data_IF_686694399748
#
_entry.id   IF_686694399748
#
_cell.length_a   1.000
_cell.length_b   1.000
_cell.length_c   1.000
_cell.angle_alpha   90.00
_cell.angle_beta   90.00
_cell.angle_gamma   90.00
#
_symmetry.space_group_name_H-M   'P 1'
#
loop_
_entity.id
_entity.type
_entity.pdbx_description
1 polymer ?
#
# COMPACT_ATOMS: atom_id res chain seq x y z
N UNK A 1 6.70 2.84 7.46
CA UNK A 1 6.82 4.46 6.73
C UNK A 1 4.87 4.40 5.95
N UNK A 2 4.15 5.08 6.19
CA UNK A 2 3.23 5.50 4.78
C UNK A 2 3.56 6.13 3.97
N UNK A 3 3.04 5.97 2.38
CA UNK A 3 3.48 6.52 1.50
C UNK A 3 2.35 6.67 0.83
N UNK A 4 1.80 7.63 0.24
CA UNK A 4 0.38 8.30 -0.43
C UNK A 4 0.49 7.70 -2.02
N UNK A 5 -0.23 7.12 -2.68
CA UNK A 5 -0.24 7.38 -4.08
C UNK A 5 -1.01 8.04 -4.56
N UNK A 6 -0.52 8.69 -5.40
CA UNK A 6 -1.34 10.36 -5.92
C UNK A 6 -1.85 9.89 -7.06
N UNK A 7 -2.84 10.48 -7.65
CA UNK A 7 -3.79 9.92 -8.76
C UNK A 7 -3.12 10.32 -10.12
N UNK A 8 -2.78 8.92 -10.70
CA UNK A 8 -2.34 9.17 -11.84
C UNK A 8 -0.40 9.09 -11.44
N UNK A 9 0.10 8.72 -10.43
CA UNK A 9 1.21 8.37 -9.71
C UNK A 9 1.65 7.22 -10.71
N UNK A 10 2.45 7.01 -10.44
CA UNK A 10 3.61 5.30 -10.98
C UNK A 10 4.10 5.13 -9.19
N UNK A 11 3.34 4.08 -8.97
CA UNK A 11 3.17 3.21 -7.85
C UNK A 11 4.89 3.14 -7.47
N UNK A 12 5.58 2.07 -9.17
CA UNK A 12 6.57 1.68 -8.89
C UNK A 12 8.04 2.72 -8.54
N UNK A 13 7.61 3.90 -9.04
CA UNK A 13 8.56 5.41 -8.78
C UNK A 13 8.28 5.31 -7.33
N UNK A 14 7.36 5.52 -6.65
CA UNK A 14 6.90 5.82 -5.40
C UNK A 14 7.47 4.95 -4.62
N UNK A 15 7.45 3.67 -4.60
CA UNK A 15 8.43 2.54 -3.97
C UNK A 15 9.84 2.79 -3.65
N UNK A 16 10.23 2.98 -4.71
CA UNK A 16 11.52 2.65 -5.55
C UNK A 16 12.37 4.10 -4.38
N UNK A 17 11.63 4.97 -5.04
CA UNK A 17 12.05 6.20 -4.39
C UNK A 17 12.43 6.64 -2.43
N UNK A 18 11.39 5.42 -1.85
CA UNK A 18 11.72 5.56 -0.43
C UNK A 18 12.35 4.53 -0.02
N UNK A 19 12.45 4.77 1.56
CA UNK A 19 13.07 4.14 2.23
C UNK A 19 13.10 3.63 3.36
N UNK A 20 13.34 2.71 4.05
CA UNK A 20 12.81 1.95 5.65
C UNK A 20 12.73 0.76 4.95
N UNK A 21 12.76 -0.17 6.54
CA UNK A 21 12.40 -1.86 6.74
C UNK A 21 10.72 -1.56 6.19
N UNK A 22 10.27 -0.98 6.28
CA UNK A 22 8.37 -1.13 6.52
C UNK A 22 8.02 -0.01 5.55
N UNK A 23 7.22 -0.37 4.57
CA UNK A 23 6.72 0.88 3.51
C UNK A 23 5.25 0.16 3.45
N UNK A 24 4.42 1.24 3.33
CA UNK A 24 2.60 1.16 3.61
C UNK A 24 2.48 1.86 2.81
N UNK A 25 1.79 1.59 1.49
CA UNK A 25 1.34 2.33 0.23
C UNK A 25 -0.14 2.78 0.39
N UNK A 26 -0.61 3.75 0.42
CA UNK A 26 -2.10 3.90 0.52
C UNK A 26 -2.45 4.31 -0.67
N UNK A 27 -3.18 3.19 -1.38
CA UNK A 27 -3.81 3.35 -2.83
C UNK A 27 -5.28 3.92 -2.23
N UNK A 28 -5.65 5.13 -2.75
CA UNK A 28 -6.64 6.01 -2.76
C UNK A 28 -8.28 5.08 -3.78
N UNK A 29 -9.38 5.64 -3.25
CA UNK A 29 -10.40 5.15 -3.78
C UNK A 29 -10.45 5.80 -5.43
N UNK A 30 -10.15 7.29 -5.09
CA UNK A 30 -10.28 8.25 -6.42
C UNK A 30 -9.77 7.23 -7.76
N UNK A 31 -8.37 6.67 -7.89
CA UNK A 31 -8.30 5.94 -8.66
C UNK A 31 -9.31 5.30 -9.56
N UNK A 32 -9.38 5.61 -11.19
CA UNK A 32 -9.55 4.85 -12.19
C UNK A 32 -9.66 3.24 -12.07
N UNK A 33 -10.42 2.66 -12.50
CA UNK A 33 -10.51 0.86 -12.26
C UNK A 33 -9.44 0.28 -13.02
N UNK A 34 -8.61 0.98 -13.72
CA UNK A 34 -7.26 0.06 -14.47
C UNK A 34 -6.13 0.57 -13.23
N UNK A 35 -5.84 2.03 -13.28
CA UNK A 35 -5.06 2.54 -11.99
C UNK A 35 -5.02 1.51 -10.81
N UNK A 36 -6.44 1.35 -10.84
CA UNK A 36 -6.36 0.80 -9.32
C UNK A 36 -6.15 -1.09 -9.21
N UNK A 37 -6.56 -1.68 -10.56
CA UNK A 37 -5.88 -2.59 -10.80
C UNK A 37 -4.37 -3.21 -10.86
N UNK A 38 -3.78 -2.79 -11.63
CA UNK A 38 -2.69 -1.74 -11.75
C UNK A 38 -1.74 -1.94 -10.19
N UNK A 39 -1.75 -0.93 -9.78
CA UNK A 39 -1.54 -0.47 -8.60
C UNK A 39 -1.93 -1.52 -7.55
N UNK A 40 -2.61 -1.95 -7.41
CA UNK A 40 -3.03 -3.37 -6.17
C UNK A 40 -1.79 -4.54 -7.03
N UNK A 41 -1.64 -4.46 -8.38
CA UNK A 41 -1.22 -6.06 -8.97
C UNK A 41 0.84 -5.65 -8.61
N UNK A 42 1.06 -4.33 -8.76
CA UNK A 42 2.70 -4.05 -8.34
C UNK A 42 3.17 -4.39 -7.12
N UNK A 43 2.19 -4.38 -6.07
CA UNK A 43 2.47 -4.97 -4.94
C UNK A 43 3.44 -5.91 -4.53
N UNK A 44 2.39 -6.57 -5.10
CA UNK A 44 3.32 -8.54 -4.87
C UNK A 44 4.98 -8.26 -5.72
N UNK A 45 5.17 -7.74 -6.54
CA UNK A 45 6.40 -8.21 -7.68
C UNK A 45 7.14 -7.22 -6.72
N UNK A 46 6.38 -5.89 -6.63
CA UNK A 46 7.93 -5.07 -5.50
C UNK A 46 8.16 -5.19 -4.14
N UNK A 47 7.19 -5.99 -3.45
CA UNK A 47 7.92 -6.55 -2.24
C UNK A 47 9.20 -7.81 -2.93
N UNK A 48 8.45 -8.21 -4.14
CA UNK A 48 9.76 -9.54 -4.14
C UNK A 48 11.24 -8.86 -4.46
N UNK A 49 10.90 -7.93 -5.16
CA UNK A 49 11.96 -6.69 -5.75
C UNK A 49 13.28 -6.25 -4.77
N UNK A 50 12.32 -5.71 -3.37
CA UNK A 50 12.54 -5.79 -2.03
C UNK A 50 13.13 -5.97 -1.18
N UNK A 51 12.71 -7.58 -1.17
CA UNK A 51 13.34 -8.39 -0.37
C UNK A 51 14.53 -9.13 -0.46
N UNK A 52 15.22 -9.25 1.35
CA UNK A 52 14.65 -9.25 2.54
C UNK A 52 14.57 -8.04 2.82
N UNK A 53 15.46 -6.70 2.44
CA UNK A 53 15.48 -5.54 2.76
C UNK A 53 14.23 -5.09 3.58
N UNK A 54 12.77 -5.06 2.76
CA UNK A 54 12.32 -3.93 2.56
C UNK A 54 11.02 -4.57 2.72
N UNK A 55 10.05 -4.54 3.45
CA UNK A 55 8.56 -5.03 3.29
C UNK A 55 7.97 -3.82 2.46
N UNK A 56 6.57 -4.03 1.43
CA UNK A 56 6.08 -3.36 0.94
C UNK A 56 4.75 -4.14 1.09
N UNK A 57 3.49 -3.26 1.61
CA UNK A 57 2.37 -3.91 2.19
C UNK A 57 1.55 -2.75 1.22
N UNK A 58 -0.26 -2.63 0.91
CA UNK A 58 -0.30 -1.36 0.65
C UNK A 58 -2.10 -1.60 1.32
N UNK A 59 -2.73 -0.49 1.53
CA UNK A 59 -3.92 0.06 2.08
C UNK A 59 -4.54 0.02 1.03
N UNK A 60 -5.52 -0.49 0.48
CA UNK A 60 -6.42 -0.11 -0.29
C UNK A 60 -7.67 0.68 0.09
N UNK A 61 -8.52 2.19 -0.12
CA UNK A 61 -9.23 2.87 0.40
C UNK A 61 -10.71 2.56 -0.18
N UNK A 62 -11.47 2.52 0.08
CA UNK A 62 -13.06 2.68 -0.48
C UNK A 62 -13.67 3.80 -0.12
N UNK A 63 -14.16 4.87 -0.48
CA UNK A 63 -14.71 5.90 -0.51
C UNK A 63 -14.84 6.25 0.50
N UNK A 64 -15.62 5.62 1.33
CA UNK A 64 -15.99 5.70 2.79
C UNK A 64 -15.37 4.83 3.50
N UNK A 65 -14.36 5.15 3.77
CA UNK A 65 -13.39 3.97 5.03
C UNK A 65 -13.19 5.22 6.25
N UNK A 66 -13.29 4.25 6.88
CA UNK A 66 -13.06 5.09 7.93
C UNK A 66 -11.56 5.69 9.07
N UNK A 67 -11.00 7.13 9.19
CA UNK A 67 -10.00 7.67 9.25
C UNK A 67 -9.08 6.51 10.58
N UNK A 68 -10.00 5.65 11.31
CA UNK A 68 -9.19 5.09 12.87
C UNK A 68 -9.14 3.97 12.07
N UNK A 69 -9.59 3.14 10.95
CA UNK A 69 -10.07 1.56 10.70
C UNK A 69 -8.71 1.87 9.52
N UNK A 70 -8.69 2.92 8.75
CA UNK A 70 -7.18 3.14 7.84
C UNK A 70 -5.86 3.20 8.87
N UNK A 71 -5.98 4.24 10.01
CA UNK A 71 -4.87 3.88 10.30
C UNK A 71 -4.66 2.67 11.46
N UNK A 72 -5.53 2.03 12.15
CA UNK A 72 -5.05 0.64 12.59
C UNK A 72 -4.78 -0.29 11.35
N UNK A 73 -5.04 -0.44 10.26
CA UNK A 73 -4.76 -1.43 9.04
C UNK A 73 -2.79 -0.90 8.76
N UNK A 74 -3.09 0.26 8.86
CA UNK A 74 -1.62 0.87 8.81
C UNK A 74 -0.40 0.28 9.47
N UNK A 75 -0.88 0.58 10.92
CA UNK A 75 0.03 0.55 11.99
C UNK A 75 0.05 -1.50 12.25
N UNK A 76 -1.17 -2.43 12.00
CA UNK A 76 -0.90 -3.58 11.96
C UNK A 76 0.32 -4.23 10.70
N UNK A 77 0.15 -3.39 9.74
CA UNK A 77 1.18 -3.66 8.25
C UNK A 77 2.20 -3.55 8.70
N UNK A 78 2.44 -2.09 9.45
CA UNK A 78 3.75 -1.62 10.23
C UNK A 78 4.34 -2.72 10.85
N UNK A 79 3.67 -3.15 11.83
CA UNK A 79 3.89 -4.31 12.81
C UNK A 79 4.47 -5.53 11.96
N UNK A 80 3.83 -5.91 11.26
CA UNK A 80 3.52 -7.51 10.72
C UNK A 80 5.52 -7.77 10.11
N UNK A 81 5.89 -7.93 11.19
CA UNK A 81 7.30 -8.82 10.46
C UNK A 81 7.66 -10.17 9.35
N UNK A 82 6.30 -10.41 8.84
CA UNK A 82 6.39 -11.62 8.48
C UNK A 82 5.69 -11.31 7.40
N UNK A 83 5.13 -10.62 7.17
CA UNK A 83 4.05 -9.87 5.85
C UNK A 83 4.75 -9.02 5.27
N UNK A 84 4.97 -9.28 3.89
CA UNK A 84 5.06 -8.66 2.26
C UNK A 84 4.50 -8.60 1.09
N UNK A 85 3.76 -8.04 0.11
CA UNK A 85 3.43 -7.85 -0.86
C UNK A 85 1.85 -8.18 -0.25
N UNK A 86 1.25 -7.99 0.67
CA UNK A 86 0.06 -7.60 1.36
C UNK A 86 -0.84 -6.52 0.45
N UNK A 87 -2.23 -6.41 0.24
CA UNK A 87 -3.09 -5.61 -0.52
C UNK A 87 -4.17 -5.76 0.75
N UNK A 88 -4.45 -4.81 1.56
CA UNK A 88 -5.31 -5.20 2.80
C UNK A 88 -6.50 -4.10 2.05
N UNK A 89 -7.58 -4.61 1.77
CA UNK A 89 -8.91 -3.30 1.52
C UNK A 89 -9.85 -3.05 2.79
N UNK A 90 -9.94 -1.62 3.04
CA UNK A 90 -10.36 -1.05 3.92
C UNK A 90 -11.64 -0.04 3.43
N UNK A 91 -12.94 -0.71 3.68
CA UNK A 91 -13.98 0.01 2.96
C UNK A 91 -14.97 0.63 4.65
N UNK A 92 -16.25 0.71 4.17
CA UNK A 92 -17.44 0.55 5.74
C UNK A 92 -17.26 -0.49 6.54
N UNK A 93 -17.17 -0.91 7.89
CA UNK A 93 -18.15 -1.53 8.51
C UNK A 93 -19.48 -1.90 8.46
#
# INVERSE_FOLDING_TARGET
>A
MRLTLEPGGDIAALVRGAWGDSLVVMIPAALDSLAMAQARAAIGPLAIELAPATRVNAVVLAEEAQPDDVDAAVEFLEAARSTTGQVLPIGKR
#
